data_IF_383448603731
#
_entry.id   IF_383448603731
#
_cell.length_a   1.000
_cell.length_b   1.000
_cell.length_c   1.000
_cell.angle_alpha   90.00
_cell.angle_beta   90.00
_cell.angle_gamma   90.00
#
_symmetry.space_group_name_H-M   'P 1'
#
loop_
_entity.id
_entity.type
_entity.pdbx_description
1 polymer ?
#
# COMPACT_ATOMS: atom_id res chain seq x y z
N UNK A 1 -2.94 -20.84 -5.21
CA UNK A 1 -3.00 -20.15 -6.52
C UNK A 1 -3.24 -18.36 -6.34
N UNK A 2 -4.43 -18.55 -5.96
CA UNK A 2 -4.53 -16.84 -5.71
C UNK A 2 -3.48 -16.29 -4.60
N UNK A 3 -3.09 -16.79 -3.47
CA UNK A 3 -2.92 -16.61 -2.43
C UNK A 3 -0.74 -16.11 -2.87
N UNK A 4 -0.51 -16.82 -4.05
CA UNK A 4 1.10 -16.78 -4.09
C UNK A 4 1.16 -15.71 -5.24
N UNK A 5 -0.11 -15.36 -5.75
CA UNK A 5 -0.13 -14.41 -7.04
C UNK A 5 -0.40 -12.99 -5.88
N UNK A 6 -1.07 -12.64 -5.52
CA UNK A 6 -0.82 -11.58 -3.70
C UNK A 6 0.20 -11.56 -3.25
N UNK A 7 0.98 -12.01 -2.73
CA UNK A 7 2.13 -12.27 -2.45
C UNK A 7 3.27 -11.94 -2.59
N UNK A 8 3.24 -12.12 -4.30
CA UNK A 8 4.28 -11.40 -5.33
C UNK A 8 3.81 -9.75 -5.59
N UNK A 9 2.47 -9.79 -5.59
CA UNK A 9 1.90 -8.27 -6.05
C UNK A 9 2.35 -7.42 -4.98
N UNK A 10 2.09 -8.25 -3.39
CA UNK A 10 2.37 -7.42 -2.24
C UNK A 10 3.96 -6.65 -2.41
N UNK A 11 4.77 -7.95 -2.48
CA UNK A 11 6.01 -7.72 -2.58
C UNK A 11 6.69 -6.17 -3.56
N UNK A 12 5.73 -6.39 -5.01
CA UNK A 12 6.08 -5.83 -6.21
C UNK A 12 6.02 -4.08 -5.60
N UNK A 13 4.46 -4.21 -4.88
CA UNK A 13 4.12 -2.99 -4.20
C UNK A 13 4.89 -2.33 -3.36
N UNK A 14 5.64 -3.22 -2.02
CA UNK A 14 6.70 -3.01 -1.28
C UNK A 14 8.08 -2.26 -1.93
N UNK A 15 8.36 -2.94 -3.24
CA UNK A 15 9.92 -2.42 -3.91
C UNK A 15 9.06 -0.79 -4.05
N UNK A 16 7.95 -1.43 -5.29
CA UNK A 16 7.56 -0.02 -5.68
C UNK A 16 7.35 1.40 -4.44
N UNK A 17 7.24 1.29 -3.53
CA UNK A 17 6.86 2.26 -2.37
C UNK A 17 8.36 2.29 -1.88
N UNK A 18 9.13 1.38 -1.78
CA UNK A 18 10.86 1.72 -1.36
C UNK A 18 11.56 2.76 -2.04
N UNK A 19 11.64 2.27 -3.34
CA UNK A 19 12.28 3.41 -4.82
C UNK A 19 11.03 4.06 -5.32
N UNK A 20 10.09 4.30 -4.48
CA UNK A 20 9.39 5.46 -5.55
C UNK A 20 9.25 5.23 -6.90
N UNK A 21 8.73 4.01 -6.82
CA UNK A 21 8.94 3.33 -8.43
C UNK A 21 7.49 3.59 -9.49
N UNK A 22 6.89 5.35 -9.72
CA UNK A 22 5.77 5.08 -10.20
C UNK A 22 5.05 4.88 -11.07
N UNK A 23 5.81 4.03 -12.08
CA UNK A 23 5.20 3.29 -13.04
C UNK A 23 4.66 1.86 -12.63
N UNK A 24 5.29 1.33 -12.12
CA UNK A 24 5.08 0.01 -10.99
C UNK A 24 3.74 0.26 -10.34
N UNK A 25 3.74 1.58 -9.28
CA UNK A 25 2.50 1.92 -8.69
C UNK A 25 1.34 2.49 -9.21
N UNK A 26 1.91 2.99 -10.61
CA UNK A 26 0.78 3.30 -11.74
C UNK A 26 -0.27 1.91 -11.91
N UNK A 27 0.66 1.04 -12.40
CA UNK A 27 0.13 -0.29 -12.85
C UNK A 27 -0.68 -1.11 -11.77
N UNK A 28 -0.31 -0.54 -10.37
CA UNK A 28 -0.83 -1.30 -9.49
C UNK A 28 -1.84 -0.90 -8.44
N UNK A 29 -1.81 0.50 -8.78
CA UNK A 29 -3.25 1.50 -7.92
C UNK A 29 -4.16 1.31 -9.04
N UNK A 30 -5.53 0.85 -8.51
CA UNK A 30 -6.73 1.36 -9.83
C UNK A 30 -6.95 2.56 -9.75
N UNK A 31 -7.50 3.20 -11.10
CA UNK A 31 -7.68 4.34 -10.94
C UNK A 31 -8.83 4.97 -10.24
N UNK A 32 -9.72 3.88 -9.89
CA UNK A 32 -10.85 4.64 -9.22
C UNK A 32 -10.34 4.19 -7.36
N UNK A 33 -9.19 4.35 -6.92
CA UNK A 33 -8.37 3.75 -5.95
C UNK A 33 -9.47 4.97 -4.33
N UNK A 34 -9.83 4.07 -3.40
CA UNK A 34 -9.97 5.54 -2.48
C UNK A 34 -9.30 5.00 -1.17
N UNK A 35 -8.57 5.55 -0.62
CA UNK A 35 -7.58 5.28 0.20
C UNK A 35 -7.60 6.10 1.44
N UNK A 36 -7.63 5.67 2.76
CA UNK A 36 -7.77 6.60 4.15
C UNK A 36 -6.65 6.20 4.69
N UNK A 37 -5.49 7.44 4.82
CA UNK A 37 -4.35 7.49 5.56
C UNK A 37 -4.57 7.39 7.47
N UNK A 38 -3.64 7.29 7.97
CA UNK A 38 -3.52 7.21 9.47
C UNK A 38 -4.32 8.22 10.08
N UNK A 39 -4.33 9.65 9.25
CA UNK A 39 -5.04 10.41 10.00
C UNK A 39 -6.24 11.07 9.64
N UNK A 40 -6.89 10.08 8.82
CA UNK A 40 -8.07 10.00 8.47
C UNK A 40 -8.57 10.92 7.39
N UNK A 41 -7.55 11.43 6.56
CA UNK A 41 -7.51 12.26 4.95
C UNK A 41 -8.08 10.69 4.15
N UNK A 42 -8.94 11.01 3.34
CA UNK A 42 -9.68 10.41 2.46
C UNK A 42 -8.73 10.70 1.05
N UNK A 43 -7.33 9.61 0.71
CA UNK A 43 -6.84 9.62 -0.63
C UNK A 43 -7.31 9.09 -1.39
N UNK A 44 -6.26 9.42 -3.12
CA UNK A 44 -7.00 8.87 -4.24
C UNK A 44 -5.25 8.38 -5.11
N UNK A 45 -5.61 7.95 -6.00
CA UNK A 45 -4.23 7.25 -7.31
C UNK A 45 -3.38 8.52 -7.10
N UNK A 46 -4.07 9.58 -7.71
CA UNK A 46 -2.97 10.84 -8.08
C UNK A 46 -2.36 11.49 -6.97
N UNK A 47 -2.59 11.23 -5.70
CA UNK A 47 -2.41 12.23 -4.41
C UNK A 47 -0.97 11.35 -4.27
N UNK A 48 -1.15 9.55 -4.56
CA UNK A 48 -0.36 8.91 -4.03
C UNK A 48 1.19 9.13 -5.40
N UNK A 49 0.82 8.62 -6.61
CA UNK A 49 1.14 9.04 -7.37
C UNK A 49 2.45 10.52 -7.10
N UNK A 50 1.77 11.53 -7.32
CA UNK A 50 2.10 12.78 -7.01
C UNK A 50 3.30 12.98 -5.56
N UNK A 51 3.09 12.27 -4.69
CA UNK A 51 3.71 12.30 -3.36
C UNK A 51 4.80 11.73 -3.49
N UNK A 52 4.98 10.66 -4.31
CA UNK A 52 5.94 9.73 -4.72
C UNK A 52 7.27 10.32 -5.78
N UNK A 53 5.93 11.08 -7.28
CA UNK A 53 6.71 11.73 -8.15
C UNK A 53 7.75 13.03 -7.79
N UNK A 54 7.22 13.29 -6.70
CA UNK A 54 7.44 15.22 -6.51
C UNK A 54 8.78 14.58 -4.97
N UNK A 55 8.69 13.06 -4.47
CA UNK A 55 9.60 13.34 -3.45
C UNK A 55 9.50 14.00 -2.26
N UNK A 56 7.95 14.10 -1.88
CA UNK A 56 8.05 14.88 -0.82
C UNK A 56 6.97 13.79 0.25
N UNK A 57 7.58 12.45 -0.13
CA UNK A 57 7.18 10.93 0.03
C UNK A 57 8.20 10.29 0.18
N UNK A 58 9.46 9.86 1.09
CA UNK A 58 10.35 8.70 0.57
C UNK A 58 10.33 7.50 1.68
N UNK A 59 10.20 6.69 1.24
CA UNK A 59 10.83 5.24 2.37
C UNK A 59 11.70 5.22 2.48
N UNK A 60 12.55 4.74 3.37
CA UNK A 60 13.78 4.13 3.46
C UNK A 60 13.77 2.67 4.23
N UNK A 61 12.61 2.17 4.88
CA UNK A 61 12.67 0.98 5.02
C UNK A 61 10.93 0.35 5.23
N UNK A 62 10.78 -0.83 4.86
CA UNK A 62 9.41 -1.00 5.51
C UNK A 62 9.93 -2.47 5.18
N UNK A 63 9.55 -2.96 6.78
CA UNK A 63 9.39 -4.60 7.02
C UNK A 63 7.90 -4.71 7.21
N UNK A 64 7.43 -5.73 6.50
CA UNK A 64 5.93 -6.13 6.77
C UNK A 64 6.51 -7.30 7.87
N UNK A 65 5.22 -7.24 8.52
CA UNK A 65 5.12 -8.67 9.24
C UNK A 65 3.76 -8.67 9.69
N UNK A 66 3.07 -9.80 9.72
CA UNK A 66 1.86 -10.89 9.92
C UNK A 66 0.82 -9.95 8.94
N UNK A 67 1.57 -11.01 7.89
CA UNK A 67 0.54 -10.33 6.26
C UNK A 67 -0.57 -11.56 6.41
N UNK A 68 -1.53 -11.05 6.36
CA UNK A 68 -2.95 -12.28 6.49
C UNK A 68 -3.60 -11.88 4.78
N UNK A 69 -4.07 -12.96 4.03
CA UNK A 69 -4.62 -12.99 2.97
C UNK A 69 -5.81 -13.91 3.08
N UNK A 70 -6.84 -13.11 2.62
CA UNK A 70 -8.31 -13.77 2.53
C UNK A 70 -8.91 -13.54 1.47
N UNK A 71 -8.99 -14.55 0.62
CA UNK A 71 -9.98 -14.43 -0.27
C UNK A 71 -11.53 -14.73 -0.41
N UNK A 72 -12.09 -13.48 -0.51
CA UNK A 72 -13.50 -13.58 -0.65
C UNK A 72 -14.14 -13.95 -2.11
N UNK A 73 -13.35 -14.06 -3.50
CA UNK A 73 -13.96 -14.42 -4.17
C UNK A 73 -12.80 -14.81 -5.26
N UNK A 74 -12.66 -15.51 -6.41
CA UNK A 74 -12.03 -15.17 -7.53
C UNK A 74 -11.32 -14.01 -7.57
N UNK A 75 -12.41 -12.89 -7.72
CA UNK A 75 -11.62 -11.40 -8.32
C UNK A 75 -11.65 -10.48 -7.14
N UNK A 76 -11.78 -10.96 -5.63
CA UNK A 76 -11.63 -9.81 -4.87
C UNK A 76 -10.56 -10.27 -3.57
N UNK A 77 -9.57 -9.84 -2.96
CA UNK A 77 -8.91 -10.28 -1.76
C UNK A 77 -8.93 -9.35 -1.17
N UNK A 78 -8.87 -9.12 0.66
CA UNK A 78 -8.03 -8.22 1.44
C UNK A 78 -7.19 -9.19 2.00
N UNK A 79 -6.08 -7.90 2.21
CA UNK A 79 -5.05 -8.24 2.97
C UNK A 79 -4.56 -7.31 4.18
N UNK A 80 -3.94 -8.07 5.35
CA UNK A 80 -4.33 -7.37 6.50
C UNK A 80 -2.49 -7.36 6.37
N UNK A 81 -1.64 -6.46 7.24
CA UNK A 81 -0.67 -6.65 7.38
C UNK A 81 0.17 -5.39 8.51
N UNK A 82 1.44 -5.48 9.06
CA UNK A 82 1.70 -4.88 10.32
C UNK A 82 3.09 -4.42 9.46
N UNK A 83 3.29 -3.05 9.44
CA UNK A 83 4.88 -1.96 8.76
C UNK A 83 4.93 -1.47 9.74
N UNK A 84 6.82 -1.80 10.02
CA UNK A 84 7.74 -0.95 10.24
C UNK A 84 8.14 0.09 9.25
N UNK A 85 7.80 1.01 9.34
CA UNK A 85 8.24 2.09 7.74
C UNK A 85 9.17 3.36 8.66
N UNK A 86 9.89 3.12 8.00
CA UNK A 86 11.00 4.93 7.86
C UNK A 86 11.20 5.41 7.11
N UNK A 87 11.36 6.84 7.14
CA UNK A 87 11.71 7.99 5.98
C UNK A 87 11.34 9.13 6.17
N UNK A 88 10.64 9.95 4.94
CA UNK A 88 10.61 11.30 5.10
C UNK A 88 9.42 11.62 5.05
N UNK A 89 8.91 12.67 5.39
CA UNK A 89 7.65 13.17 4.97
C UNK A 89 7.75 14.86 4.83
N UNK A 90 7.59 15.64 3.75
CA UNK A 90 8.08 16.68 3.71
C UNK A 90 9.73 17.09 4.33
N UNK A 91 10.01 16.43 4.42
CA UNK A 91 11.45 16.29 4.92
C UNK A 91 11.56 16.57 6.32
N UNK A 92 10.57 15.89 6.93
CA UNK A 92 10.67 15.35 8.44
C UNK A 92 10.44 13.81 8.02
N UNK A 93 11.58 13.20 9.24
CA UNK A 93 11.89 12.02 9.27
C UNK A 93 10.30 11.52 10.08
N UNK A 94 10.43 10.29 10.04
CA UNK A 94 9.54 9.34 10.68
C UNK A 94 9.73 8.45 11.23
N UNK A 95 9.56 6.91 11.62
CA UNK A 95 10.10 5.98 12.32
C UNK A 95 8.96 5.33 13.43
N UNK A 96 7.86 4.66 12.48
CA UNK A 96 6.68 4.26 12.91
C UNK A 96 6.26 3.11 12.57
N UNK A 97 5.12 2.04 13.51
CA UNK A 97 4.76 1.28 13.00
C UNK A 97 3.15 0.96 12.97
N UNK A 98 2.44 0.49 11.69
CA UNK A 98 1.50 0.87 11.11
C UNK A 98 1.04 -0.50 10.66
N UNK A 99 -0.79 -0.12 10.82
CA UNK A 99 -1.53 -1.80 10.35
C UNK A 99 -2.18 -1.13 9.03
N UNK A 100 -2.52 -2.09 7.76
CA UNK A 100 -2.52 -1.64 6.70
C UNK A 100 -3.55 -2.69 6.27
N UNK A 101 -4.98 -2.00 5.94
CA UNK A 101 -6.06 -3.04 5.19
C UNK A 101 -5.89 -2.74 3.63
N UNK A 102 -5.75 -3.42 3.07
CA UNK A 102 -5.69 -3.77 1.41
C UNK A 102 -6.57 -4.36 0.51
N UNK A 103 -7.45 -3.59 -0.16
CA UNK A 103 -8.48 -4.25 -0.93
C UNK A 103 -7.50 -4.81 -2.36
N UNK A 104 -7.67 -5.75 -2.98
CA UNK A 104 -7.11 -5.76 -4.03
C UNK A 104 -8.34 -6.67 -4.95
N UNK A 105 -8.71 -6.08 -6.42
CA UNK A 105 -9.75 -6.95 -7.09
C UNK A 105 -9.17 -6.79 -8.32
N UNK A 106 -9.66 -7.92 -8.89
CA UNK A 106 -9.30 -8.44 -10.63
C UNK A 106 -10.60 -7.91 -11.08
N UNK A 107 -9.88 -6.89 -12.27
CA UNK A 107 -10.84 -6.60 -13.71
C UNK A 107 -9.76 -7.07 -14.77
N UNK A 108 -10.59 -7.06 -15.50
CA UNK A 108 -10.09 -7.25 -16.79
C UNK A 108 -8.60 -7.74 -17.14
N UNK A 109 -8.70 -8.98 -16.22
CA UNK A 109 -7.04 -9.94 -15.82
C UNK A 109 -5.93 -8.68 -15.05
N UNK A 110 -6.21 -7.94 -14.52
CA UNK A 110 -5.28 -7.60 -13.67
C UNK A 110 -5.74 -6.89 -12.14
N UNK A 111 -4.76 -7.25 -11.61
CA UNK A 111 -5.04 -7.05 -9.84
C UNK A 111 -4.68 -6.30 -9.46
N UNK A 112 -5.56 -5.28 -8.62
CA UNK A 112 -5.03 -3.63 -8.70
C UNK A 112 -5.54 -3.27 -7.26
N UNK A 113 -5.09 -2.45 -6.53
CA UNK A 113 -5.36 -2.23 -4.99
C UNK A 113 -6.79 -1.08 -5.45
N UNK A 114 -8.30 -1.31 -5.11
CA UNK A 114 -9.39 -0.66 -4.94
C UNK A 114 -9.65 0.51 -3.89
N UNK A 115 -8.79 0.11 -2.69
CA UNK A 115 -9.77 0.55 -1.65
C UNK A 115 -7.97 0.06 -0.49
N UNK A 116 -7.91 0.94 0.80
CA UNK A 116 -6.80 0.46 1.77
C UNK A 116 -7.41 1.49 2.81
N UNK A 117 -6.98 0.88 4.15
CA UNK A 117 -6.62 2.07 5.31
C UNK A 117 -5.81 1.93 5.82
N UNK A 118 -4.87 3.03 6.48
CA UNK A 118 -3.57 2.21 7.27
C UNK A 118 -3.79 3.06 8.62
N UNK A 119 -3.53 2.70 9.44
CA UNK A 119 -4.17 2.82 11.48
C UNK A 119 -2.40 2.95 11.58
N UNK A 120 -1.82 4.10 12.30
CA UNK A 120 -0.33 3.74 13.54
C UNK A 120 -1.00 2.91 14.59
N UNK A 121 -0.01 2.04 14.87
CA UNK A 121 0.19 1.17 16.00
C UNK A 121 0.66 2.02 17.06
N UNK A 122 0.13 2.36 17.90
CA UNK A 122 0.95 2.73 19.56
C UNK A 122 0.90 1.56 20.42
N UNK A 123 1.95 1.33 21.50
CA UNK A 123 2.58 0.99 22.57
C UNK A 123 0.65 0.86 23.09
N UNK A 124 0.26 -0.36 23.42
CA UNK A 124 -1.26 -0.72 24.58
C UNK A 124 -0.28 -0.35 26.09
#
# INVERSE_FOLDING_TARGET
MENKTIENLEEQLRQAMLTSDVAVLDELIADDLVWTTHTGFVSNKQHDLDAHRSGIFRFTKLEISDRQIHPYSNDCIVVTLKVEATGTLSGQAFSEAYRFTRVWVQRQNRWQIVAGHVSQLFPL
#
